data_IF_363884516696
#
_entry.id   IF_363884516696
#
_cell.length_a   1.000
_cell.length_b   1.000
_cell.length_c   1.000
_cell.angle_alpha   90.00
_cell.angle_beta   90.00
_cell.angle_gamma   90.00
#
_symmetry.space_group_name_H-M   'P 1'
#
loop_
_entity.id
_entity.type
_entity.pdbx_description
1 polymer ?
#
# COMPACT_ATOMS: atom_id res chain seq x y z
N UNK A 1 -12.72 -0.45 -18.94
CA UNK A 1 -11.45 -0.44 -19.04
C UNK A 1 -10.18 -1.32 -19.26
N UNK A 2 -10.53 -1.98 -20.69
CA UNK A 2 -9.68 -2.86 -20.46
C UNK A 2 -8.35 -2.60 -20.86
N UNK A 3 -8.08 -1.46 -21.52
CA UNK A 3 -6.90 -1.07 -22.30
C UNK A 3 -6.10 -1.09 -21.29
N UNK A 4 -6.13 -1.04 -19.72
CA UNK A 4 -5.01 -0.53 -18.51
C UNK A 4 -5.06 -2.27 -17.56
N UNK A 5 -6.09 -3.07 -17.72
CA UNK A 5 -6.23 -4.88 -17.58
C UNK A 5 -5.29 -5.21 -18.58
N UNK A 6 -4.75 -4.87 -19.92
CA UNK A 6 -4.32 -5.33 -20.98
C UNK A 6 -2.75 -5.44 -20.90
N UNK A 7 -2.32 -3.74 -20.68
CA UNK A 7 -1.29 -3.78 -20.03
C UNK A 7 -0.69 -3.85 -18.59
N UNK A 8 -1.45 -4.25 -17.93
CA UNK A 8 -1.06 -5.00 -16.83
C UNK A 8 -0.22 -6.18 -17.23
N UNK A 9 -1.10 -6.77 -18.02
CA UNK A 9 -1.24 -8.37 -18.45
C UNK A 9 -0.18 -8.45 -19.09
N UNK A 10 0.24 -7.43 -19.99
CA UNK A 10 1.64 -7.71 -21.10
C UNK A 10 2.93 -7.54 -20.13
N UNK A 11 3.01 -6.83 -18.79
CA UNK A 11 4.16 -6.55 -18.38
C UNK A 11 4.53 -8.08 -17.20
N UNK A 12 3.64 -8.24 -16.98
CA UNK A 12 3.28 -9.63 -15.76
C UNK A 12 4.53 -10.64 -15.77
N UNK A 13 4.69 -11.06 -17.33
CA UNK A 13 5.95 -11.99 -17.55
C UNK A 13 6.76 -11.48 -16.87
N UNK A 14 7.67 -10.05 -16.68
CA UNK A 14 8.48 -9.41 -16.43
C UNK A 14 8.71 -10.16 -14.81
N UNK A 15 7.62 -10.33 -14.33
CA UNK A 15 7.54 -10.24 -12.81
C UNK A 15 7.78 -11.71 -12.20
N UNK A 16 7.21 -12.50 -13.38
CA UNK A 16 7.07 -13.83 -12.78
C UNK A 16 8.54 -14.69 -12.11
N UNK A 17 8.02 -15.58 -11.48
CA UNK A 17 9.61 -16.37 -11.11
C UNK A 17 10.37 -16.94 -11.80
N UNK A 18 11.57 -16.40 -11.78
CA UNK A 18 12.54 -16.54 -12.81
C UNK A 18 13.24 -15.82 -13.55
N UNK A 19 12.19 -14.65 -13.63
CA UNK A 19 12.62 -13.10 -14.72
C UNK A 19 13.77 -11.94 -13.28
N UNK A 20 14.28 -11.35 -14.10
CA UNK A 20 15.14 -10.08 -13.70
C UNK A 20 14.38 -9.25 -12.78
N UNK A 21 13.17 -9.44 -13.01
CA UNK A 21 12.34 -8.66 -11.92
C UNK A 21 11.19 -8.70 -11.21
N UNK A 22 11.42 -10.28 -10.68
CA UNK A 22 10.51 -11.07 -9.64
C UNK A 22 11.13 -10.41 -8.47
N UNK A 23 11.61 -9.60 -7.95
CA UNK A 23 11.89 -9.00 -6.62
C UNK A 23 10.53 -7.98 -6.73
N UNK A 24 10.31 -7.23 -7.15
CA UNK A 24 9.11 -6.35 -7.60
C UNK A 24 7.39 -7.01 -7.85
N UNK A 25 7.68 -8.22 -7.96
CA UNK A 25 6.46 -9.09 -8.06
C UNK A 25 5.71 -8.52 -7.41
N UNK A 26 5.91 -8.23 -5.71
CA UNK A 26 5.11 -7.91 -4.95
C UNK A 26 4.19 -6.46 -5.38
N UNK A 27 4.95 -5.40 -5.57
CA UNK A 27 4.68 -3.88 -6.20
C UNK A 27 3.87 -3.98 -7.37
N UNK A 28 3.77 -5.03 -8.24
CA UNK A 28 3.33 -5.31 -9.30
C UNK A 28 1.50 -5.89 -8.60
N UNK A 29 1.63 -7.15 -8.27
CA UNK A 29 0.57 -7.63 -7.54
C UNK A 29 -0.31 -6.58 -6.69
N UNK A 30 0.03 -6.07 -6.00
CA UNK A 30 -0.66 -4.79 -5.18
C UNK A 30 -0.73 -3.66 -6.19
N UNK A 31 -0.74 -3.66 -7.47
CA UNK A 31 -0.98 -2.28 -8.28
C UNK A 31 -2.26 -3.12 -8.87
N UNK A 32 -1.91 -4.19 -9.21
CA UNK A 32 -3.06 -5.39 -9.91
C UNK A 32 -4.11 -5.72 -9.07
N UNK A 33 -4.27 -5.53 -7.60
CA UNK A 33 -5.28 -5.54 -6.71
C UNK A 33 -6.09 -4.66 -6.25
N UNK A 34 -5.28 -3.64 -6.58
CA UNK A 34 -5.98 -2.18 -6.08
C UNK A 34 -6.99 -1.44 -7.29
N UNK A 35 -6.38 -2.22 -8.84
CA UNK A 35 -7.24 -1.52 -9.57
C UNK A 35 -8.21 -2.42 -9.78
N UNK A 36 -7.87 -3.89 -9.64
CA UNK A 36 -8.85 -4.82 -10.35
C UNK A 36 -9.24 -6.32 -9.20
N UNK A 37 -9.77 -6.77 -9.21
CA UNK A 37 -10.75 -7.68 -8.17
C UNK A 37 -9.10 -8.89 -8.26
N UNK A 38 -9.01 -9.58 -7.91
CA UNK A 38 -7.91 -11.01 -7.56
C UNK A 38 -9.16 -12.00 -7.94
N UNK A 39 -8.68 -12.86 -9.52
CA UNK A 39 -9.39 -13.72 -10.15
C UNK A 39 -9.34 -14.66 -9.27
N UNK A 40 -8.54 -15.39 -8.18
CA UNK A 40 -8.78 -16.29 -7.12
C UNK A 40 -10.32 -16.92 -6.68
N UNK A 41 -10.64 -17.79 -7.13
CA UNK A 41 -11.67 -18.46 -6.63
C UNK A 41 -11.17 -19.53 -5.59
N UNK A 42 -12.22 -19.71 -4.89
CA UNK A 42 -11.45 -21.34 -3.78
C UNK A 42 -12.57 -22.47 -4.56
N UNK A 43 -11.80 -23.55 -4.84
CA UNK A 43 -11.81 -24.89 -5.31
C UNK A 43 -12.94 -25.84 -4.43
N UNK A 44 -13.06 -25.09 -3.04
CA UNK A 44 -13.94 -25.67 -2.30
C UNK A 44 -15.23 -24.83 -1.75
N UNK A 45 -16.41 -25.17 -1.23
CA UNK A 45 -17.24 -24.81 -0.65
C UNK A 45 -17.41 -24.66 0.74
N UNK A 46 -16.70 -23.20 1.50
CA UNK A 46 -17.00 -23.01 2.57
C UNK A 46 -18.26 -23.19 3.20
N UNK A 47 -17.89 -23.62 4.75
CA UNK A 47 -19.46 -23.81 5.42
C UNK A 47 -20.36 -22.42 5.79
N UNK A 48 -19.55 -21.63 5.50
CA UNK A 48 -20.50 -20.22 5.27
C UNK A 48 -19.39 -19.14 4.33
N UNK A 49 -20.00 -18.39 3.68
CA UNK A 49 -18.95 -17.48 2.97
C UNK A 49 -19.52 -15.79 3.62
N UNK A 50 -18.49 -15.37 3.88
CA UNK A 50 -18.57 -14.01 4.23
C UNK A 50 -18.25 -13.25 3.36
N UNK A 51 -18.99 -12.13 2.62
CA UNK A 51 -19.07 -10.81 1.83
C UNK A 51 -18.10 -10.33 1.85
N UNK A 52 -17.25 -9.66 2.72
CA UNK A 52 -16.20 -9.23 2.97
C UNK A 52 -14.73 -9.59 2.14
N UNK A 53 -14.41 -8.55 1.38
CA UNK A 53 -12.96 -8.61 0.81
C UNK A 53 -11.87 -8.28 1.65
N UNK A 54 -11.18 -9.19 2.52
CA UNK A 54 -9.90 -9.11 3.21
C UNK A 54 -9.00 -8.31 3.03
N UNK A 55 -8.56 -8.38 1.59
CA UNK A 55 -7.73 -7.91 0.79
C UNK A 55 -8.10 -6.37 0.75
N UNK A 56 -9.07 -6.38 0.17
CA UNK A 56 -9.41 -4.59 0.06
C UNK A 56 -9.67 -3.85 1.19
N UNK A 57 -10.24 -4.41 2.47
CA UNK A 57 -10.24 -3.95 3.85
C UNK A 57 -9.03 -3.59 4.59
N UNK A 58 -7.90 -4.36 3.93
CA UNK A 58 -6.09 -4.05 4.78
C UNK A 58 -6.11 -3.17 3.58
N UNK A 59 -5.83 -3.26 2.62
CA UNK A 59 -5.67 -2.25 1.77
C UNK A 59 -5.96 -0.30 2.36
N UNK A 60 -7.59 -0.66 2.46
CA UNK A 60 -8.11 0.82 3.03
C UNK A 60 -7.75 0.79 4.86
N UNK A 61 -6.91 0.39 5.67
CA UNK A 61 -6.46 0.41 7.03
C UNK A 61 -5.06 1.00 6.63
N UNK A 62 -4.16 0.50 5.25
CA UNK A 62 -3.04 1.20 5.43
C UNK A 62 -3.10 2.51 4.53
N UNK A 63 -4.01 3.00 3.73
CA UNK A 63 -4.75 4.25 3.55
C UNK A 63 -4.59 5.31 4.26
N UNK A 64 -5.58 4.61 4.88
CA UNK A 64 -6.22 5.70 6.27
C UNK A 64 -5.10 5.98 7.36
N UNK A 65 -3.95 4.74 7.37
CA UNK A 65 -2.77 5.49 8.38
C UNK A 65 -1.72 6.17 7.88
N UNK A 66 -1.76 6.54 5.95
CA UNK A 66 -1.12 7.60 5.79
C UNK A 66 -1.06 8.99 6.62
N UNK A 67 -2.50 10.00 7.22
CA UNK A 67 -2.22 10.97 7.70
C UNK A 67 -2.45 10.84 8.95
N UNK A 68 -2.48 9.98 9.48
CA UNK A 68 -2.03 9.31 11.03
C UNK A 68 -0.68 9.41 10.75
N UNK A 69 -0.36 8.39 10.24
CA UNK A 69 1.76 8.69 10.45
C UNK A 69 1.75 10.35 10.07
N UNK A 70 1.68 10.89 8.97
CA UNK A 70 2.54 12.20 8.94
C UNK A 70 1.88 13.49 10.66
N UNK A 71 1.20 12.79 10.44
CA UNK A 71 0.48 13.84 11.92
C UNK A 71 1.37 13.42 13.05
N UNK A 72 1.59 12.17 13.38
CA UNK A 72 2.69 11.80 14.55
C UNK A 72 3.84 12.20 14.12
N UNK A 73 4.41 11.87 12.96
CA UNK A 73 6.00 12.57 12.44
C UNK A 73 5.92 13.91 12.91
N UNK A 74 5.22 14.75 12.46
CA UNK A 74 5.21 16.35 13.00
C UNK A 74 5.09 17.04 14.20
N UNK A 75 4.33 15.89 14.95
CA UNK A 75 4.18 15.85 16.65
C UNK A 75 5.28 15.87 17.47
N UNK A 76 5.97 14.66 16.81
CA UNK A 76 7.40 14.48 17.22
C UNK A 76 8.15 15.59 17.37
N UNK A 77 8.43 15.41 16.13
CA UNK A 77 9.31 16.62 15.26
C UNK A 77 9.29 17.95 16.47
N UNK A 78 8.03 18.19 16.31
CA UNK A 78 7.52 19.73 16.79
C UNK A 78 7.97 19.57 18.83
N UNK A 79 7.81 18.30 19.04
CA UNK A 79 8.46 18.06 20.61
C UNK A 79 9.83 18.27 21.00
N UNK A 80 10.27 17.78 19.59
CA UNK A 80 12.09 17.73 20.04
C UNK A 80 11.97 18.83 19.80
N UNK A 81 11.99 19.92 18.60
CA UNK A 81 12.51 21.55 18.57
C UNK A 81 12.07 22.18 19.70
N UNK A 82 10.97 22.03 20.39
CA UNK A 82 10.14 22.38 21.57
C UNK A 82 11.61 22.39 22.37
N UNK A 83 12.11 20.88 22.90
CA UNK A 83 12.98 20.86 23.75
C UNK A 83 14.29 21.30 23.41
N UNK A 84 14.79 21.73 22.04
CA UNK A 84 16.01 22.16 21.90
C UNK A 84 16.06 23.72 21.36
N UNK A 85 14.69 24.22 22.10
CA UNK A 85 15.07 25.51 21.78
C UNK A 85 15.41 26.21 20.08
N UNK A 86 14.81 24.84 18.90
CA UNK A 86 15.34 25.84 18.11
C UNK A 86 13.65 25.86 17.47
N UNK A 87 13.87 26.70 16.31
CA UNK A 87 12.86 27.30 15.37
C UNK A 87 13.00 26.21 14.42
N UNK A 88 12.13 25.60 14.24
CA UNK A 88 11.46 24.40 13.07
C UNK A 88 10.56 24.60 12.17
N UNK A 89 10.59 24.84 11.05
CA UNK A 89 9.40 24.42 10.19
C UNK A 89 8.56 23.18 9.84
N UNK A 90 7.34 23.44 9.54
CA UNK A 90 6.52 22.70 9.68
C UNK A 90 6.83 20.99 8.52
N UNK A 91 7.70 21.00 7.99
CA UNK A 91 8.69 20.70 6.86
C UNK A 91 9.55 19.63 7.87
N UNK A 92 10.16 21.03 7.93
CA UNK A 92 11.83 20.32 9.04
C UNK A 92 11.13 19.21 10.06
N UNK A 93 9.97 19.88 10.79
CA UNK A 93 9.32 18.34 11.83
C UNK A 93 9.01 17.18 11.21
N UNK A 94 8.18 17.42 10.34
CA UNK A 94 8.25 15.91 9.74
C UNK A 94 9.24 14.87 9.18
N UNK A 95 9.80 15.50 8.62
CA UNK A 95 11.31 14.64 8.28
C UNK A 95 12.05 14.73 9.50
N UNK A 96 12.12 15.30 10.36
CA UNK A 96 12.54 15.29 11.66
C UNK A 96 12.14 13.35 12.63
N UNK A 97 10.75 14.20 12.38
CA UNK A 97 9.80 12.98 13.47
C UNK A 97 9.41 11.99 13.11
#
# INVERSE_FOLDING_TARGET
MNWLLEFLLKIKPNFEEGQKLHWLYPVYEATETILFSTDERTTSAPHIRDSIDIKRVMILVVVSLIPCYIFGAMNVGYQNAQSLGIDRTWVENLFYG
#
